data_IF_878984147379
#
_entry.id   IF_878984147379
#
_cell.length_a   1.000
_cell.length_b   1.000
_cell.length_c   1.000
_cell.angle_alpha   90.00
_cell.angle_beta   90.00
_cell.angle_gamma   90.00
#
_symmetry.space_group_name_H-M   'P 1'
#
loop_
_entity.id
_entity.type
_entity.pdbx_description
1 polymer ?
#
# COMPACT_ATOMS: atom_id res chain seq x y z
N UNK A 1 -50.07 -35.30 -28.15
CA UNK A 1 -50.60 -34.14 -28.34
C UNK A 1 -50.88 -33.21 -27.27
N UNK A 2 -50.09 -32.31 -27.00
CA UNK A 2 -48.27 -32.09 -27.17
C UNK A 2 -48.14 -31.12 -25.88
N UNK A 3 -46.78 -31.67 -25.52
CA UNK A 3 -45.77 -30.67 -24.69
C UNK A 3 -45.68 -29.23 -25.08
N UNK A 4 -45.27 -28.47 -24.15
CA UNK A 4 -44.65 -27.13 -24.03
C UNK A 4 -43.88 -26.73 -23.04
N UNK A 5 -43.27 -26.80 -23.02
CA UNK A 5 -41.97 -26.53 -22.01
C UNK A 5 -41.47 -25.07 -21.91
N UNK A 6 -41.45 -24.33 -21.57
CA UNK A 6 -40.69 -23.04 -21.65
C UNK A 6 -39.30 -22.93 -20.58
N UNK A 7 -38.13 -23.24 -21.59
CA UNK A 7 -36.88 -23.22 -20.31
C UNK A 7 -37.26 -21.76 -19.69
N UNK A 8 -36.30 -22.06 -18.31
CA UNK A 8 -36.16 -21.11 -17.56
C UNK A 8 -34.53 -20.46 -18.53
N UNK A 9 -34.49 -19.01 -18.76
CA UNK A 9 -33.93 -18.20 -18.81
C UNK A 9 -32.60 -18.00 -18.15
N UNK A 10 -31.12 -18.25 -18.29
CA UNK A 10 -29.97 -18.25 -17.55
C UNK A 10 -30.15 -16.91 -17.02
N UNK A 11 -29.92 -16.60 -15.60
CA UNK A 11 -29.27 -15.26 -14.61
C UNK A 11 -28.26 -14.80 -14.98
N UNK A 12 -28.38 -13.22 -14.91
CA UNK A 12 -26.54 -13.28 -15.70
C UNK A 12 -25.71 -13.20 -14.65
N UNK A 13 -24.77 -14.61 -15.07
CA UNK A 13 -23.54 -15.05 -14.22
C UNK A 13 -22.93 -13.28 -14.46
N UNK A 14 -22.32 -12.63 -13.02
CA UNK A 14 -21.66 -11.72 -12.95
C UNK A 14 -19.94 -11.79 -13.49
N UNK A 15 -19.60 -12.02 -14.36
CA UNK A 15 -18.17 -12.41 -14.78
C UNK A 15 -17.55 -11.66 -13.94
N UNK A 16 -17.05 -12.27 -12.74
CA UNK A 16 -16.11 -11.11 -12.34
C UNK A 16 -15.04 -11.66 -12.58
N UNK A 17 -14.31 -10.69 -13.77
CA UNK A 17 -12.92 -10.77 -14.68
C UNK A 17 -12.31 -10.90 -13.66
N UNK A 18 -11.48 -11.75 -12.88
CA UNK A 18 -10.24 -12.22 -11.88
C UNK A 18 -9.13 -11.85 -12.81
N UNK A 19 -8.13 -11.02 -12.58
CA UNK A 19 -6.40 -10.78 -13.69
C UNK A 19 -6.07 -12.08 -13.15
N UNK A 20 -5.72 -12.77 -14.61
CA UNK A 20 -4.90 -14.53 -14.78
C UNK A 20 -3.55 -14.19 -15.48
N UNK A 21 -2.90 -14.71 -15.26
CA UNK A 21 -1.58 -14.28 -16.05
C UNK A 21 -0.96 -15.47 -16.61
N UNK A 22 -1.82 -16.34 -17.55
CA UNK A 22 -1.41 -17.36 -18.15
C UNK A 22 -1.54 -17.78 -19.31
N UNK A 23 -0.07 -16.91 -19.64
CA UNK A 23 -0.17 -16.97 -21.77
C UNK A 23 1.38 -15.77 -21.91
N UNK A 24 2.06 -16.55 -22.69
CA UNK A 24 3.60 -15.82 -23.69
C UNK A 24 3.09 -14.73 -24.65
N UNK A 25 4.00 -13.67 -24.74
CA UNK A 25 4.12 -13.33 -25.48
C UNK A 25 5.68 -12.31 -25.88
N UNK A 26 6.39 -12.79 -26.63
CA UNK A 26 7.69 -12.45 -27.55
C UNK A 26 8.06 -10.96 -27.83
N UNK A 27 9.72 -10.96 -27.12
CA UNK A 27 10.16 -9.56 -27.27
C UNK A 27 10.62 -9.07 -28.60
N UNK A 28 9.84 -7.90 -28.94
CA UNK A 28 9.46 -7.30 -30.03
C UNK A 28 10.74 -5.92 -29.53
N UNK A 29 11.71 -5.87 -30.30
CA UNK A 29 12.85 -4.93 -30.49
C UNK A 29 12.19 -3.26 -31.09
N UNK A 30 12.41 -2.89 -29.73
CA UNK A 30 11.78 -1.47 -30.05
C UNK A 30 13.24 -0.11 -29.84
N UNK A 31 13.66 0.89 -30.69
CA UNK A 31 14.38 1.86 -31.00
C UNK A 31 13.47 3.12 -30.48
N UNK A 32 14.59 3.67 -29.80
CA UNK A 32 14.45 4.84 -29.46
C UNK A 32 14.56 5.86 -29.99
N UNK A 33 14.03 7.10 -30.02
CA UNK A 33 14.55 8.52 -29.89
C UNK A 33 12.98 9.60 -29.99
N UNK A 34 13.26 10.53 -28.86
CA UNK A 34 13.13 12.00 -29.22
C UNK A 34 12.78 12.93 -28.30
N UNK A 35 13.26 13.92 -27.85
CA UNK A 35 13.43 15.11 -27.02
C UNK A 35 12.05 15.75 -27.48
N UNK A 36 11.31 16.68 -26.51
CA UNK A 36 10.46 17.17 -26.39
C UNK A 36 10.40 18.06 -24.90
N UNK A 37 11.18 19.33 -25.09
CA UNK A 37 11.32 20.82 -24.03
C UNK A 37 9.92 21.18 -24.63
N UNK A 38 9.43 21.42 -22.97
CA UNK A 38 8.27 22.45 -22.96
C UNK A 38 7.64 22.42 -21.62
N UNK A 39 7.98 23.73 -21.24
CA UNK A 39 7.45 24.32 -19.63
C UNK A 39 6.52 23.86 -18.54
N UNK A 40 7.55 24.23 -17.75
CA UNK A 40 7.34 23.85 -15.81
C UNK A 40 5.43 24.89 -16.09
N UNK A 41 4.11 24.20 -15.96
CA UNK A 41 3.39 25.13 -15.45
C UNK A 41 3.92 25.42 -13.70
N UNK A 42 3.39 26.43 -12.95
CA UNK A 42 3.30 27.13 -11.93
C UNK A 42 2.70 25.90 -11.18
N UNK A 43 3.31 26.05 -9.84
CA UNK A 43 2.99 24.92 -9.05
C UNK A 43 1.50 25.80 -8.22
N UNK A 44 0.34 25.22 -8.02
CA UNK A 44 -0.20 24.73 -7.35
C UNK A 44 -0.27 24.40 -6.00
N UNK A 45 -0.68 25.07 -4.97
CA UNK A 45 -0.41 24.87 -3.65
C UNK A 45 -0.87 23.39 -3.44
N UNK A 46 -0.16 22.38 -3.35
CA UNK A 46 -0.09 21.26 -2.77
C UNK A 46 -0.27 21.04 -1.44
N UNK A 47 -1.27 20.63 -0.96
CA UNK A 47 -1.66 20.38 0.72
C UNK A 47 -0.73 19.41 0.98
N UNK A 48 -0.56 19.49 2.71
CA UNK A 48 0.68 18.79 2.80
C UNK A 48 0.94 17.83 2.82
N UNK A 49 1.74 16.68 2.34
CA UNK A 49 2.23 15.41 1.72
C UNK A 49 3.13 15.34 2.52
N UNK A 50 3.17 13.81 2.92
CA UNK A 50 4.57 13.32 3.29
C UNK A 50 5.78 13.28 2.68
N UNK A 51 5.75 14.22 1.25
CA UNK A 51 6.70 14.08 0.26
C UNK A 51 7.83 14.15 0.28
N UNK A 52 8.34 12.47 0.56
CA UNK A 52 10.01 12.25 0.34
C UNK A 52 10.04 11.61 1.36
N UNK A 53 9.52 11.33 2.61
CA UNK A 53 9.50 11.16 3.90
C UNK A 53 9.47 9.29 3.76
N UNK A 54 10.68 8.73 4.05
CA UNK A 54 11.33 7.50 3.98
C UNK A 54 11.34 7.14 5.42
N UNK A 55 11.03 5.63 5.71
CA UNK A 55 11.17 5.03 7.21
C UNK A 55 11.93 3.90 7.29
N UNK A 56 12.48 3.91 7.92
CA UNK A 56 13.97 2.72 8.21
C UNK A 56 13.11 1.66 9.54
N UNK A 57 13.38 0.45 9.34
CA UNK A 57 13.39 -0.09 10.85
C UNK A 57 14.95 -0.93 11.20
N UNK A 58 15.70 -0.19 12.06
CA UNK A 58 17.26 -1.00 12.50
C UNK A 58 16.69 -2.36 12.78
N UNK A 59 17.75 -3.16 13.56
CA UNK A 59 17.41 -4.24 13.66
C UNK A 59 17.59 -4.30 15.19
N UNK A 60 17.89 -3.32 16.11
CA UNK A 60 17.11 -3.29 17.64
C UNK A 60 16.10 -2.37 17.81
N UNK A 61 15.27 -3.06 16.22
CA UNK A 61 13.84 -2.11 16.40
C UNK A 61 13.11 -0.72 16.18
N UNK A 62 14.46 0.30 16.42
CA UNK A 62 13.82 1.79 16.33
C UNK A 62 13.39 1.91 14.71
N UNK A 63 12.05 2.33 14.83
CA UNK A 63 11.83 3.07 13.68
C UNK A 63 12.74 4.65 13.38
N UNK A 64 13.67 4.50 12.54
CA UNK A 64 14.00 5.83 11.99
C UNK A 64 13.11 6.40 10.57
N UNK A 65 13.15 7.68 10.78
CA UNK A 65 12.81 8.98 9.58
C UNK A 65 13.42 9.35 9.30
N UNK A 66 13.52 9.55 7.82
CA UNK A 66 14.03 10.20 6.67
C UNK A 66 13.44 11.30 5.99
N UNK A 67 13.94 12.42 5.56
CA UNK A 67 12.82 13.04 4.26
C UNK A 67 14.05 13.67 3.16
N UNK A 68 13.64 13.07 2.04
CA UNK A 68 14.51 13.16 0.67
C UNK A 68 14.28 14.39 -0.13
N UNK A 69 14.40 15.59 0.79
CA UNK A 69 14.16 17.33 -0.04
C UNK A 69 14.61 16.92 -1.67
N UNK A 70 15.49 16.56 -2.46
CA UNK A 70 15.33 16.08 -3.85
C UNK A 70 14.79 15.74 -4.34
N UNK A 71 13.18 14.54 -4.19
CA UNK A 71 12.46 13.68 -4.70
C UNK A 71 12.15 14.38 -5.88
N UNK A 72 11.89 15.89 -5.98
CA UNK A 72 11.55 16.02 -7.50
C UNK A 72 12.90 16.45 -8.52
N UNK A 73 13.72 16.51 -8.16
CA UNK A 73 14.85 16.41 -9.19
C UNK A 73 15.78 15.35 -9.11
N UNK A 74 16.00 15.09 -8.54
CA UNK A 74 16.94 13.83 -7.75
C UNK A 74 18.11 13.70 -7.24
N UNK A 75 17.84 15.43 -6.68
CA UNK A 75 19.64 15.87 -5.92
C UNK A 75 19.92 15.05 -4.31
N UNK A 76 20.71 14.96 -4.22
CA UNK A 76 20.79 14.18 -2.57
C UNK A 76 20.91 15.16 -1.77
N UNK A 77 19.25 15.62 -1.13
CA UNK A 77 19.49 17.01 -0.81
C UNK A 77 18.44 16.08 0.37
N UNK A 78 18.88 15.62 1.83
CA UNK A 78 18.22 15.40 2.35
C UNK A 78 18.19 16.18 4.19
N UNK A 79 16.66 16.33 4.57
CA UNK A 79 16.65 16.86 5.70
C UNK A 79 17.56 16.12 6.82
N UNK A 80 17.85 17.01 8.09
CA UNK A 80 18.98 16.78 8.99
C UNK A 80 20.02 16.03 8.74
N UNK A 81 20.56 16.60 7.49
CA UNK A 81 21.90 16.48 6.86
C UNK A 81 22.10 15.11 6.50
N UNK A 82 21.25 13.86 6.34
CA UNK A 82 20.57 12.74 6.24
C UNK A 82 20.99 12.05 7.60
N UNK A 83 21.28 12.53 8.45
CA UNK A 83 20.87 11.69 9.74
C UNK A 83 19.81 11.36 10.09
N UNK A 84 19.22 9.84 9.84
CA UNK A 84 17.89 9.51 10.41
C UNK A 84 17.47 10.12 11.55
N UNK A 85 16.15 10.29 12.17
CA UNK A 85 15.78 10.45 13.55
C UNK A 85 14.79 9.48 14.03
N UNK A 86 15.07 9.39 15.19
CA UNK A 86 14.79 8.39 15.89
C UNK A 86 13.35 8.67 15.65
N UNK A 87 11.86 7.65 15.86
CA UNK A 87 10.74 8.36 15.79
C UNK A 87 9.85 7.25 16.50
N UNK A 88 10.55 5.67 17.19
CA UNK A 88 9.95 5.37 17.46
C UNK A 88 10.97 3.79 17.88
N UNK A 89 10.24 3.18 18.92
CA UNK A 89 11.04 2.05 19.41
C UNK A 89 10.03 0.75 19.66
N UNK A 90 10.69 -0.74 19.22
CA UNK A 90 10.07 -2.08 19.33
C UNK A 90 8.82 -1.95 18.05
N UNK A 91 9.34 -1.69 16.98
CA UNK A 91 8.70 -1.75 15.60
C UNK A 91 9.41 -3.38 15.08
N UNK A 92 8.90 -4.41 16.04
CA UNK A 92 8.88 -5.43 15.74
C UNK A 92 7.43 -6.14 15.03
N UNK A 93 7.69 -6.70 14.01
CA UNK A 93 6.40 -6.81 13.16
C UNK A 93 7.22 -7.79 11.75
N UNK A 94 6.31 -8.79 11.12
CA UNK A 94 5.98 -9.42 10.34
C UNK A 94 5.85 -8.81 8.99
N UNK A 95 4.86 -7.58 9.06
CA UNK A 95 5.33 -7.01 8.20
C UNK A 95 4.91 -5.15 8.16
N UNK A 96 5.88 -4.39 7.57
CA UNK A 96 5.66 -3.23 7.93
C UNK A 96 5.84 -2.24 6.74
N UNK A 97 4.70 -1.23 6.64
CA UNK A 97 4.33 -0.76 5.34
C UNK A 97 3.82 0.69 5.72
N UNK A 98 4.40 1.78 4.76
CA UNK A 98 3.44 2.96 4.68
C UNK A 98 2.31 3.01 3.92
N UNK A 99 1.47 3.28 4.61
CA UNK A 99 -0.31 3.84 4.23
C UNK A 99 -0.42 5.18 3.85
N UNK A 100 0.62 6.11 3.70
CA UNK A 100 0.66 7.25 2.98
C UNK A 100 0.55 8.15 4.25
N UNK A 101 0.62 9.45 3.98
CA UNK A 101 0.02 10.90 4.50
C UNK A 101 0.73 10.52 6.06
N UNK A 102 1.55 10.22 6.60
CA UNK A 102 2.00 9.54 8.12
C UNK A 102 1.50 8.42 8.82
N UNK A 103 0.71 7.60 7.88
CA UNK A 103 -0.09 6.27 8.49
C UNK A 103 1.02 5.53 8.19
N UNK A 104 1.22 4.05 9.05
CA UNK A 104 2.03 2.74 9.09
C UNK A 104 0.95 1.89 9.26
N UNK A 105 1.10 0.90 8.89
CA UNK A 105 0.85 -0.65 9.29
C UNK A 105 1.64 -1.44 10.11
N UNK A 106 1.59 -2.01 10.77
CA UNK A 106 2.26 -3.17 10.83
C UNK A 106 1.43 -4.41 11.15
N UNK A 107 1.55 -5.57 10.58
CA UNK A 107 1.22 -6.92 11.18
C UNK A 107 2.10 -7.55 12.09
N UNK A 108 1.63 -7.76 13.30
CA UNK A 108 1.98 -8.61 13.71
C UNK A 108 2.43 -9.90 14.15
N UNK A 109 3.28 -10.99 14.52
CA UNK A 109 3.36 -12.33 14.04
C UNK A 109 2.77 -13.14 14.12
N UNK A 110 0.92 -12.98 14.97
CA UNK A 110 0.07 -13.99 15.28
C UNK A 110 -1.23 -13.69 14.06
N UNK A 111 -0.90 -12.55 13.10
CA UNK A 111 -2.20 -12.00 12.05
C UNK A 111 -2.75 -10.73 12.31
N UNK A 112 -2.37 -9.90 13.55
CA UNK A 112 -2.99 -8.68 13.85
C UNK A 112 -2.19 -7.77 12.93
N UNK A 113 -3.46 -6.88 12.26
CA UNK A 113 -2.70 -5.84 11.74
C UNK A 113 -3.51 -4.62 12.91
N UNK A 114 -2.06 -3.71 13.14
CA UNK A 114 -2.25 -2.61 13.23
C UNK A 114 -2.17 -1.33 12.65
N UNK A 115 -2.40 -0.11 13.18
CA UNK A 115 -2.67 1.04 12.52
C UNK A 115 -1.65 1.88 13.65
N UNK A 116 -0.82 2.64 12.88
CA UNK A 116 -0.33 4.06 13.57
C UNK A 116 -0.58 5.01 12.75
N UNK A 117 -0.60 6.48 13.50
CA UNK A 117 0.01 7.42 12.49
C UNK A 117 0.97 8.38 13.77
N UNK A 118 1.85 8.92 12.46
CA UNK A 118 2.65 9.76 12.93
C UNK A 118 2.34 11.46 12.48
N UNK A 119 2.06 11.67 13.37
CA UNK A 119 1.65 13.21 13.54
C UNK A 119 2.63 14.53 13.13
N UNK A 120 4.31 14.00 13.50
CA UNK A 120 5.22 14.39 13.13
C UNK A 120 5.84 13.61 11.58
N UNK A 121 5.33 12.94 11.25
CA UNK A 121 6.03 12.72 9.57
C UNK A 121 6.69 13.85 8.77
N UNK A 122 5.69 15.28 8.57
CA UNK A 122 6.33 16.67 8.45
C UNK A 122 7.53 17.05 7.96
N UNK A 123 8.12 16.74 10.16
CA UNK A 123 8.81 17.51 10.43
C UNK A 123 9.85 16.27 11.07
N UNK A 124 10.03 15.26 11.11
CA UNK A 124 10.21 14.27 11.84
C UNK A 124 10.33 14.27 13.66
N UNK A 125 9.73 15.03 14.00
CA UNK A 125 9.27 14.95 14.98
C UNK A 125 8.42 13.59 15.98
N UNK A 126 9.19 13.29 16.82
CA UNK A 126 8.14 11.56 17.36
C UNK A 126 6.85 11.90 18.20
N UNK A 127 5.54 12.74 17.23
CA UNK A 127 4.25 13.10 17.46
C UNK A 127 3.45 11.59 16.62
N UNK A 128 2.82 10.84 17.82
CA UNK A 128 1.96 10.20 17.37
C UNK A 128 0.76 10.59 18.07
N UNK A 129 -0.20 10.11 16.73
CA UNK A 129 -1.49 9.67 17.72
C UNK A 129 -1.70 8.78 18.05
N UNK A 130 -2.96 8.81 19.51
CA UNK A 130 -2.79 7.42 20.35
C UNK A 130 -1.89 7.46 21.17
N UNK A 131 -0.94 8.25 21.56
CA UNK A 131 0.18 8.53 22.64
C UNK A 131 1.28 7.29 21.95
N UNK A 132 1.51 7.37 20.76
CA UNK A 132 2.12 6.10 19.86
C UNK A 132 1.42 4.27 20.10
N UNK A 133 0.64 4.61 20.92
CA UNK A 133 0.31 3.03 20.63
C UNK A 133 -0.45 2.79 18.90
N UNK A 134 -0.36 1.60 18.84
CA UNK A 134 -1.11 1.07 17.96
C UNK A 134 -2.73 0.59 17.69
N UNK A 135 -2.95 0.80 17.16
CA UNK A 135 -4.68 0.17 16.75
C UNK A 135 -4.95 -0.77 16.28
N UNK A 136 -5.25 -1.72 16.69
CA UNK A 136 -5.63 -3.11 15.92
C UNK A 136 -7.01 -2.71 15.24
N UNK A 137 -6.46 -3.00 13.78
CA UNK A 137 -7.75 -2.46 12.79
C UNK A 137 -8.28 -3.92 12.02
N UNK A 138 -7.22 -4.91 12.28
CA UNK A 138 -7.80 -6.34 11.42
C UNK A 138 -7.18 -7.43 12.33
N UNK A 139 -7.79 -8.81 11.69
CA UNK A 139 -7.22 -10.59 12.50
C UNK A 139 -6.79 -10.69 11.07
N UNK A 140 -6.35 -11.58 10.92
CA UNK A 140 -6.04 -12.75 9.83
C UNK A 140 -5.09 -12.13 8.92
N UNK A 141 -3.85 -11.50 8.70
CA UNK A 141 -3.55 -11.06 7.66
C UNK A 141 -2.21 -11.93 7.76
N UNK A 142 -2.10 -12.76 7.71
CA UNK A 142 -1.57 -14.06 7.72
C UNK A 142 -1.09 -14.48 5.77
N UNK A 143 -0.31 -12.73 5.39
CA UNK A 143 -0.24 -13.19 3.84
C UNK A 143 1.36 -13.14 3.74
N UNK A 144 1.02 -13.68 2.63
CA UNK A 144 3.04 -13.96 2.01
C UNK A 144 3.63 -12.37 1.76
N UNK A 145 2.90 -11.09 1.18
CA UNK A 145 3.05 -9.79 0.89
C UNK A 145 2.09 -9.25 1.29
N UNK A 146 1.80 -8.00 1.92
CA UNK A 146 0.97 -6.92 2.34
C UNK A 146 1.38 -5.56 1.96
N UNK A 147 1.02 -4.76 0.84
CA UNK A 147 1.33 -3.59 0.84
C UNK A 147 0.37 -2.40 0.60
N UNK A 148 0.45 -0.91 0.28
CA UNK A 148 -0.12 -0.22 0.36
C UNK A 148 -0.54 0.13 -0.91
N UNK A 149 -1.70 0.31 -1.58
CA UNK A 149 -2.24 1.30 -2.73
C UNK A 149 -2.54 2.35 -2.64
N UNK A 150 -2.05 3.22 -1.29
CA UNK A 150 -2.58 4.36 -1.31
C UNK A 150 -3.98 4.51 -0.52
N UNK A 151 -4.41 5.61 0.26
CA UNK A 151 -5.65 5.89 0.43
C UNK A 151 -6.35 5.12 0.82
N UNK A 152 -5.87 4.26 1.88
CA UNK A 152 -6.38 3.23 2.61
C UNK A 152 -6.95 1.80 1.75
N UNK A 153 -6.05 1.42 0.63
CA UNK A 153 -6.35 0.37 -0.33
C UNK A 153 -4.64 -0.49 0.27
N UNK A 154 -5.06 -1.50 0.48
CA UNK A 154 -4.33 -2.47 0.78
C UNK A 154 -4.41 -3.55 0.36
N UNK A 155 -3.57 -3.98 -0.83
CA UNK A 155 -3.44 -5.54 -1.04
C UNK A 155 -2.76 -6.80 -0.34
N UNK A 156 -2.78 -7.78 -0.48
CA UNK A 156 -2.29 -8.98 0.49
C UNK A 156 -2.93 -10.08 -0.41
N UNK A 157 -0.95 -10.80 -0.89
CA UNK A 157 -0.84 -12.02 -1.38
C UNK A 157 -0.98 -13.18 -0.62
N UNK A 158 -2.02 -14.11 -0.86
CA UNK A 158 -1.85 -15.60 -0.24
C UNK A 158 -1.03 -16.44 -0.78
N UNK A 159 -0.38 -17.13 0.31
CA UNK A 159 0.77 -18.43 -0.10
C UNK A 159 -0.13 -19.33 -1.44
N UNK A 160 -1.15 -19.18 -2.18
CA UNK A 160 -1.42 -20.24 -3.08
C UNK A 160 -1.75 -18.82 -4.77
N UNK A 161 -0.97 -17.68 -4.30
CA UNK A 161 -0.54 -16.84 -5.02
C UNK A 161 -1.95 -15.97 -5.69
N UNK A 162 -3.21 -15.91 -4.90
CA UNK A 162 -4.40 -15.08 -4.97
C UNK A 162 -3.83 -13.91 -4.21
N UNK A 163 -4.39 -13.06 -4.97
CA UNK A 163 -4.21 -11.38 -4.96
C UNK A 163 -5.84 -10.93 -4.51
N UNK A 164 -5.53 -10.12 -3.13
CA UNK A 164 -6.28 -9.68 -2.55
C UNK A 164 -6.55 -8.39 -2.61
N UNK A 165 -7.68 -7.47 -2.49
CA UNK A 165 -7.84 -6.07 -2.29
C UNK A 165 -8.55 -5.65 -1.24
N UNK A 166 -7.97 -4.96 -0.41
CA UNK A 166 -8.96 -4.68 0.99
C UNK A 166 -9.31 -3.05 0.77
N UNK A 167 -9.85 -2.06 1.70
CA UNK A 167 -9.82 -0.44 1.95
C UNK A 167 -10.35 -0.73 2.95
N UNK A 168 -9.31 -0.04 3.79
CA UNK A 168 -9.00 0.66 5.43
C UNK A 168 -10.08 2.35 4.95
N UNK A 169 -11.46 1.86 5.66
CA UNK A 169 -12.46 3.35 5.54
C UNK A 169 -12.02 3.93 6.72
N UNK A 170 -11.55 3.62 7.73
CA UNK A 170 -11.24 3.99 9.10
C UNK A 170 -9.62 4.88 9.43
N UNK A 171 -9.29 4.37 7.51
CA UNK A 171 -7.39 5.13 7.83
C UNK A 171 -7.29 6.52 8.27
N UNK A 172 -7.93 7.12 8.34
CA UNK A 172 -8.28 8.58 8.79
C UNK A 172 -7.51 8.91 10.41
N UNK A 173 -8.92 8.27 10.79
CA UNK A 173 -8.55 7.83 12.25
C UNK A 173 -8.27 6.54 13.66
N UNK A 174 -7.69 5.14 12.50
CA UNK A 174 -7.28 4.47 12.75
C UNK A 174 -8.76 3.64 13.67
N UNK A 175 -9.98 3.68 13.27
CA UNK A 175 -10.93 2.98 13.32
C UNK A 175 -10.85 1.26 12.47
N UNK A 176 -11.47 0.19 12.74
CA UNK A 176 -11.81 -0.77 12.33
C UNK A 176 -12.83 -1.10 11.27
N UNK A 177 -13.20 -0.12 10.42
CA UNK A 177 -14.16 0.54 9.21
C UNK A 177 -13.25 0.10 8.18
N UNK A 178 -14.18 -0.91 7.52
CA UNK A 178 -13.69 -1.40 6.17
C UNK A 178 -14.87 -1.58 5.44
N UNK A 179 -14.33 -1.78 3.94
CA UNK A 179 -15.28 -2.20 3.24
C UNK A 179 -15.71 -3.30 3.12
N UNK A 180 -16.55 -3.98 2.24
CA UNK A 180 -17.33 -5.17 2.19
C UNK A 180 -17.11 -6.08 3.71
N UNK A 181 -17.82 -5.24 4.72
CA UNK A 181 -17.67 -5.54 5.86
C UNK A 181 -16.10 -6.44 6.19
N UNK A 182 -15.04 -5.74 5.99
CA UNK A 182 -13.95 -6.59 6.25
C UNK A 182 -13.14 -7.39 5.12
N UNK A 183 -14.27 -8.25 4.23
CA UNK A 183 -13.69 -8.96 3.49
C UNK A 183 -13.20 -9.07 2.31
N UNK A 184 -11.93 -8.94 2.06
CA UNK A 184 -10.66 -9.09 0.90
C UNK A 184 -11.23 -9.53 -0.34
N UNK A 185 -11.30 -9.04 -1.38
CA UNK A 185 -12.25 -9.52 -2.68
C UNK A 185 -10.82 -9.79 -3.30
N UNK A 186 -10.70 -10.81 -3.77
CA UNK A 186 -9.76 -11.83 -4.90
C UNK A 186 -9.90 -10.90 -5.83
N UNK A 187 -9.06 -10.15 -6.48
CA UNK A 187 -8.97 -9.52 -7.67
C UNK A 187 -7.76 -10.16 -8.38
N UNK A 188 -6.63 -11.06 -8.42
CA UNK A 188 -5.59 -12.13 -9.06
C UNK A 188 -5.43 -13.12 -8.58
N UNK A 189 -5.39 -13.81 -9.71
CA UNK A 189 -3.94 -15.06 -9.01
C UNK A 189 -2.99 -15.43 -10.00
N UNK A 190 -1.87 -16.14 -9.13
CA UNK A 190 -0.26 -16.26 -9.93
C UNK A 190 0.39 -15.05 -9.76
N UNK A 191 -0.04 -14.33 -8.46
CA UNK A 191 1.34 -13.79 -7.85
C UNK A 191 2.34 -14.05 -7.17
N UNK A 192 3.08 -15.14 -7.39
CA UNK A 192 4.21 -16.01 -6.67
C UNK A 192 5.31 -14.96 -7.23
N UNK A 193 5.52 -14.19 -6.78
CA UNK A 193 6.33 -13.01 -6.70
C UNK A 193 7.59 -13.33 -5.69
N UNK A 194 8.84 -12.87 -5.64
CA UNK A 194 9.88 -12.91 -4.27
C UNK A 194 9.47 -11.43 -3.97
N UNK A 195 9.47 -10.44 -4.69
CA UNK A 195 8.61 -9.23 -4.16
C UNK A 195 8.20 -8.77 -4.67
N UNK A 196 6.70 -8.06 -3.97
CA UNK A 196 5.64 -7.49 -4.79
C UNK A 196 5.23 -5.73 -3.94
N UNK A 197 5.34 -5.15 -4.50
CA UNK A 197 5.13 -3.73 -4.26
C UNK A 197 4.42 -2.90 -5.36
N UNK A 198 3.45 -1.47 -5.00
CA UNK A 198 2.59 -0.49 -5.29
C UNK A 198 3.59 0.29 -6.05
N UNK A 199 2.85 0.65 -7.09
CA UNK A 199 3.28 1.87 -8.03
C UNK A 199 2.21 3.69 -7.21
N UNK A 200 2.70 4.83 -7.37
CA UNK A 200 1.90 5.22 -6.48
C UNK A 200 1.88 6.89 -6.18
N UNK A 201 1.12 7.21 -5.30
CA UNK A 201 -0.42 6.79 -5.37
C UNK A 201 -0.42 5.39 -4.57
N UNK A 202 0.51 5.23 -3.39
CA UNK A 202 0.66 3.67 -3.80
C UNK A 202 2.53 3.30 -4.02
N UNK A 203 3.21 4.19 -4.26
CA UNK A 203 5.03 3.79 -5.15
C UNK A 203 5.59 3.02 -4.08
#
# INVERSE_FOLDING_TARGET
>A
MTEHSQPDGPTPSGISLVMSRRGLLTAGTAVASAVAVGAVPTAAAAAPSTNGVIYGVEDDKDLLWYRHEGRSNGTPRWANNGTGRKVGSGWDFAHVFAGGAGVLYGVEHDGDLLWYRHDGAADGTARWANRGRGRKVGSGWDFTHVFSGGAGVLYAVQGNGDLFWYRHEGRSNGTPRWANNGRGRKIGNGWDFAHVFAGGDGI
#
